data_IF_009037151028
#
_entry.id   IF_009037151028
#
_cell.length_a   1.000
_cell.length_b   1.000
_cell.length_c   1.000
_cell.angle_alpha   90.00
_cell.angle_beta   90.00
_cell.angle_gamma   90.00
#
_symmetry.space_group_name_H-M   'P 1'
#
loop_
_entity.id
_entity.type
_entity.pdbx_description
1 polymer ?
#
# COMPACT_ATOMS: atom_id res chain seq x y z
N UNK A 1 0.20 -5.61 -14.40
CA UNK A 1 1.08 -6.08 -13.15
C UNK A 1 0.97 -5.07 -12.06
N UNK A 2 1.63 -3.97 -12.43
CA UNK A 2 1.47 -2.46 -11.00
C UNK A 2 0.30 -2.50 -10.25
N UNK A 3 -1.22 -2.33 -11.71
CA UNK A 3 -1.85 -2.14 -11.47
C UNK A 3 -3.01 -3.13 -10.32
N UNK A 4 -2.52 -4.46 -10.71
CA UNK A 4 -3.27 -5.82 -9.76
C UNK A 4 -2.87 -5.61 -8.52
N UNK A 5 -1.58 -5.30 -8.20
CA UNK A 5 -1.49 -5.18 -6.52
C UNK A 5 -1.79 -4.08 -5.28
N UNK A 6 -2.40 -3.28 -6.51
CA UNK A 6 -2.98 -1.57 -5.62
C UNK A 6 -4.81 -2.36 -6.24
N UNK A 7 -5.18 -2.79 -6.95
CA UNK A 7 -6.77 -2.63 -7.40
C UNK A 7 -7.55 -3.93 -6.93
N UNK A 8 -6.50 -5.17 -6.54
CA UNK A 8 -7.09 -6.18 -6.41
C UNK A 8 -7.52 -6.52 -4.70
N UNK A 9 -6.66 -6.24 -3.92
CA UNK A 9 -7.16 -6.31 -2.88
C UNK A 9 -8.26 -5.11 -2.16
N UNK A 10 -8.29 -3.66 -2.87
CA UNK A 10 -9.23 -3.33 -3.00
C UNK A 10 -10.61 -3.27 -3.34
N UNK A 11 -10.35 -3.84 -4.45
CA UNK A 11 -11.87 -4.58 -5.25
C UNK A 11 -12.92 -5.64 -4.51
N UNK A 12 -11.81 -6.25 -4.29
CA UNK A 12 -12.28 -7.94 -3.13
C UNK A 12 -12.81 -7.13 -2.13
N UNK A 13 -12.51 -5.97 -1.34
CA UNK A 13 -12.92 -5.70 -0.05
C UNK A 13 -13.79 -4.92 -0.16
N UNK A 14 -13.37 -4.05 -0.55
CA UNK A 14 -15.07 -2.26 -1.02
C UNK A 14 -15.65 -2.58 -1.72
N UNK A 15 -15.57 -3.77 -2.76
CA UNK A 15 -16.66 -4.16 -4.26
C UNK A 15 -16.95 -2.72 -4.31
N UNK A 16 -17.94 -2.85 -5.08
CA UNK A 16 -19.16 -1.98 -6.24
C UNK A 16 -19.34 -0.67 -5.50
N UNK A 17 -18.82 -0.48 -4.64
CA UNK A 17 -19.77 0.97 -3.53
C UNK A 17 -18.80 2.21 -3.73
N UNK A 18 -19.43 2.67 -4.77
CA UNK A 18 -19.17 4.08 -5.52
C UNK A 18 -17.97 5.27 -3.75
N UNK A 19 -19.20 4.86 -3.13
CA UNK A 19 -19.22 6.07 -1.84
C UNK A 19 -18.02 5.14 -1.23
N UNK A 20 -17.74 4.38 -0.84
CA UNK A 20 -16.62 3.82 0.12
C UNK A 20 -15.08 4.18 -0.81
N UNK A 21 -15.11 3.65 -2.40
CA UNK A 21 -13.83 4.13 -3.14
C UNK A 21 -13.51 5.74 -2.59
N UNK A 22 -14.43 7.00 -2.76
CA UNK A 22 -14.25 7.86 -2.40
C UNK A 22 -13.88 8.67 -0.90
N UNK A 23 -14.52 7.57 0.04
CA UNK A 23 -14.19 7.94 1.44
C UNK A 23 -12.94 7.64 1.92
N UNK A 24 -12.07 6.56 1.31
CA UNK A 24 -10.80 5.96 2.05
C UNK A 24 -9.72 6.44 0.64
N UNK A 25 -10.03 6.67 -0.55
CA UNK A 25 -8.97 6.89 -1.24
C UNK A 25 -9.26 8.67 -1.46
N UNK A 26 -10.39 9.63 -1.54
CA UNK A 26 -10.10 11.00 -1.54
C UNK A 26 -10.19 11.36 -0.33
N UNK A 27 -11.15 10.94 0.76
CA UNK A 27 -11.12 11.34 2.22
C UNK A 27 -10.06 11.20 3.42
N UNK A 28 -9.46 9.64 2.87
CA UNK A 28 -8.73 9.09 4.19
C UNK A 28 -8.86 8.81 5.15
N UNK A 29 -10.32 8.56 5.28
CA UNK A 29 -11.39 8.10 6.37
C UNK A 29 -11.80 6.23 6.54
N UNK A 30 -10.38 5.73 6.85
CA UNK A 30 -10.90 4.12 6.94
C UNK A 30 -11.61 4.30 8.02
N UNK A 31 -13.12 3.71 8.27
CA UNK A 31 -13.32 3.23 9.73
C UNK A 31 -13.18 1.60 9.93
N UNK A 32 -12.48 1.09 9.52
CA UNK A 32 -11.92 -0.10 10.00
C UNK A 32 -10.23 -0.71 9.69
N UNK A 33 -9.97 -1.82 10.57
CA UNK A 33 -8.52 -2.11 10.55
C UNK A 33 -8.11 -2.61 8.98
N UNK A 34 -9.35 -3.50 7.91
CA UNK A 34 -8.75 -3.65 6.60
C UNK A 34 -8.88 -2.77 5.65
N UNK A 35 -9.89 -1.88 5.81
CA UNK A 35 -9.94 -0.43 4.86
C UNK A 35 -8.24 0.52 5.50
N UNK A 36 -7.75 0.13 6.72
CA UNK A 36 -6.46 0.69 6.70
C UNK A 36 -4.97 0.06 6.04
N UNK A 37 -5.38 -1.09 6.05
CA UNK A 37 -4.64 -2.24 5.26
C UNK A 37 -4.54 -2.09 4.13
N UNK A 38 -5.41 -1.82 3.22
CA UNK A 38 -5.49 -1.69 1.95
C UNK A 38 -5.59 0.12 1.50
N UNK A 39 -5.39 0.67 2.46
CA UNK A 39 -5.31 1.76 2.25
C UNK A 39 -3.51 2.02 1.64
N UNK A 40 -3.10 1.51 3.44
CA UNK A 40 -1.32 1.60 3.47
C UNK A 40 -1.07 0.66 2.46
N UNK A 41 -1.34 -0.18 1.72
CA UNK A 41 -0.52 -0.60 0.71
C UNK A 41 -0.97 0.13 -0.74
N UNK A 42 -2.21 0.15 -0.59
CA UNK A 42 -1.86 1.09 -2.14
C UNK A 42 -1.02 2.41 -2.19
N UNK A 43 -1.21 3.09 -1.12
CA UNK A 43 -0.30 4.72 -1.10
C UNK A 43 1.37 3.91 -0.97
N UNK A 44 2.34 2.59 -0.36
CA UNK A 44 3.06 1.88 -0.15
C UNK A 44 3.79 1.45 -1.67
N UNK A 45 2.78 0.84 -2.55
CA UNK A 45 2.67 0.78 -3.94
C UNK A 45 3.49 1.91 -4.86
N UNK A 46 2.93 3.31 -4.44
CA UNK A 46 2.93 4.59 -5.07
C UNK A 46 4.09 4.74 -4.87
N UNK A 47 4.03 5.19 -3.91
CA UNK A 47 5.17 5.92 -3.20
C UNK A 47 6.39 4.78 -3.27
N UNK A 48 6.58 3.45 -3.53
CA UNK A 48 7.41 2.72 -4.21
C UNK A 48 7.87 2.90 -5.06
N UNK A 49 6.79 2.76 -5.84
CA UNK A 49 6.97 3.12 -7.97
C UNK A 49 7.37 4.81 -8.40
N UNK A 50 6.90 5.52 -7.56
CA UNK A 50 7.73 6.61 -7.37
C UNK A 50 9.09 6.52 -7.10
N UNK A 51 9.80 6.11 -5.93
CA UNK A 51 11.28 6.27 -5.74
C UNK A 51 11.79 5.28 -6.67
N UNK A 52 11.47 4.22 -7.35
CA UNK A 52 11.82 3.55 -8.42
C UNK A 52 11.88 3.87 -9.61
N UNK A 53 11.38 5.43 -9.97
CA UNK A 53 11.53 5.92 -10.93
C UNK A 53 12.84 6.85 -10.64
N UNK A 54 13.06 6.92 -9.76
CA UNK A 54 14.45 8.42 -9.34
C UNK A 54 15.36 7.52 -10.07
N UNK A 55 16.04 6.46 -10.40
CA UNK A 55 16.91 5.49 -10.95
C UNK A 55 17.19 6.19 -12.61
N UNK A 56 15.86 6.11 -12.95
CA UNK A 56 16.56 6.37 -14.10
C UNK A 56 16.83 7.49 -14.97
N UNK A 57 16.51 8.87 -14.80
CA UNK A 57 17.62 9.89 -15.10
C UNK A 57 19.02 9.94 -14.85
N UNK A 58 19.11 9.20 -13.65
CA UNK A 58 20.63 9.21 -13.57
C UNK A 58 21.70 8.20 -14.62
N UNK A 59 20.75 7.22 -15.42
CA UNK A 59 21.18 6.97 -16.71
C UNK A 59 22.53 6.01 -16.14
N UNK A 60 22.78 5.24 -15.41
CA UNK A 60 24.00 4.02 -15.05
C UNK A 60 24.32 3.15 -16.44
N UNK A 61 23.57 3.11 -17.02
CA UNK A 61 23.38 2.17 -19.05
C UNK A 61 23.58 0.73 -17.97
N UNK A 62 22.33 0.44 -16.89
CA UNK A 62 22.38 -0.99 -16.32
C UNK A 62 21.15 -1.19 -16.78
N UNK A 63 20.82 -2.73 -17.36
CA UNK A 63 19.71 -3.28 -17.23
C UNK A 63 18.45 -3.37 -16.64
N UNK A 64 18.99 -3.28 -14.86
CA UNK A 64 17.86 -3.29 -14.10
C UNK A 64 17.02 -2.12 -14.01
N UNK A 65 17.92 -0.83 -14.88
CA UNK A 65 17.60 0.66 -14.98
C UNK A 65 16.20 0.91 -15.91
N UNK A 66 15.82 0.06 -17.08
CA UNK A 66 15.52 -0.20 -17.94
C UNK A 66 13.46 0.40 -17.86
N UNK A 67 12.93 0.72 -18.58
CA UNK A 67 11.94 0.76 -17.92
C UNK A 67 10.64 0.16 -18.46
N UNK A 68 10.03 -0.60 -17.55
CA UNK A 68 9.29 -0.58 -16.81
C UNK A 68 9.88 -1.31 -15.11
N UNK A 69 11.65 -2.00 -15.46
CA UNK A 69 11.98 -2.70 -14.05
C UNK A 69 12.04 -2.17 -13.08
N UNK A 70 13.34 -1.02 -13.31
CA UNK A 70 13.49 -0.16 -11.53
C UNK A 70 11.94 -0.14 -11.03
N UNK A 71 11.09 0.78 -12.15
CA UNK A 71 9.37 1.24 -11.35
C UNK A 71 8.64 0.03 -10.62
N UNK A 72 9.10 -1.06 -11.34
CA UNK A 72 8.23 -2.54 -11.06
C UNK A 72 8.38 -3.22 -9.23
N UNK A 73 9.83 -3.02 -9.64
CA UNK A 73 10.50 -3.45 -8.10
C UNK A 73 10.44 -2.25 -6.92
N UNK A 74 10.74 -1.57 -7.11
CA UNK A 74 9.97 -0.16 -6.54
C UNK A 74 8.33 -0.20 -5.87
N UNK A 75 7.66 -0.52 -6.70
CA UNK A 75 6.43 -0.47 -6.35
C UNK A 75 5.50 -2.15 -5.22
N UNK A 76 6.79 -3.23 -5.86
CA UNK A 76 7.00 -4.37 -5.59
C UNK A 76 7.29 -4.16 -3.28
N UNK A 77 8.51 -3.54 -3.90
CA UNK A 77 9.17 -3.08 -2.43
C UNK A 77 8.04 -2.72 -1.42
N UNK A 78 7.42 -1.31 -2.00
CA UNK A 78 7.15 -0.95 -1.18
C UNK A 78 5.45 -1.00 -1.04
N UNK A 79 5.07 -1.97 -1.50
CA UNK A 79 3.65 -2.96 -1.38
C UNK A 79 4.13 -3.64 -0.45
N UNK A 80 5.20 -4.67 -0.09
CA UNK A 80 5.78 -5.49 0.68
C UNK A 80 6.07 -4.77 2.51
N UNK A 81 6.69 -3.47 2.10
CA UNK A 81 6.99 -2.82 3.01
C UNK A 81 5.59 -2.06 3.94
N UNK A 82 4.72 -1.33 3.00
CA UNK A 82 3.08 -1.89 3.63
C UNK A 82 2.43 -2.38 4.33
N UNK A 83 2.39 -3.49 4.07
CA UNK A 83 1.34 -4.90 3.99
C UNK A 83 2.21 -5.09 5.51
N UNK A 84 3.75 -5.28 5.69
CA UNK A 84 4.27 -5.40 7.57
C UNK A 84 3.66 -4.45 8.06
N UNK A 85 4.08 -3.17 7.71
CA UNK A 85 3.55 -1.98 8.62
C UNK A 85 1.96 -2.28 8.98
N UNK A 86 1.33 -2.25 7.88
CA UNK A 86 -0.15 -2.54 8.62
C UNK A 86 -0.72 -3.65 9.15
N UNK A 87 -0.03 -4.78 9.12
CA UNK A 87 -0.13 -5.69 9.97
C UNK A 87 0.73 -5.54 11.48
N UNK A 88 1.70 -4.56 11.77
CA UNK A 88 2.33 -4.18 12.70
C UNK A 88 1.64 -3.37 13.61
N UNK A 89 1.08 -2.32 12.80
CA UNK A 89 -0.30 -1.70 13.32
C UNK A 89 -1.29 -2.32 13.87
N UNK A 90 -1.92 -2.94 12.95
CA UNK A 90 -3.34 -3.52 13.38
C UNK A 90 -2.45 -4.58 14.57
N UNK A 91 -1.77 -5.53 14.99
CA UNK A 91 -0.81 -6.20 15.89
C UNK A 91 -1.17 -5.48 17.39
N UNK A 92 -0.03 -4.48 16.81
CA UNK A 92 -0.15 -3.09 18.05
C UNK A 92 -1.50 -2.31 18.59
N UNK A 93 -2.04 -2.68 17.59
CA UNK A 93 -3.88 -1.69 18.54
C UNK A 93 -4.50 -2.87 19.10
N UNK A 94 -4.43 -4.18 18.62
CA UNK A 94 -5.19 -5.41 18.71
C UNK A 94 -4.53 -5.52 20.54
N UNK A 95 -3.66 -5.52 20.77
CA UNK A 95 -2.76 -5.73 21.80
C UNK A 95 -2.94 -4.51 22.52
N UNK A 96 -2.76 -3.23 22.46
CA UNK A 96 -3.12 -2.18 23.38
C UNK A 96 -5.11 -2.59 23.86
N UNK A 97 -5.83 -2.96 22.82
CA UNK A 97 -7.07 -3.11 23.23
C UNK A 97 -7.30 -3.81 24.18
N UNK A 98 -6.79 -5.41 24.13
CA UNK A 98 -6.46 -6.27 25.06
C UNK A 98 -6.07 -5.66 26.65
N UNK A 99 -5.13 -4.93 26.26
CA UNK A 99 -4.62 -3.95 27.83
C UNK A 99 -5.29 -3.43 28.58
N UNK A 100 -6.27 -2.46 27.52
CA UNK A 100 -7.40 -1.67 28.54
C UNK A 100 -8.61 -2.32 28.84
N UNK A 101 -8.81 -3.40 28.56
CA UNK A 101 -9.98 -4.87 28.95
C UNK A 101 -9.63 -5.23 29.87
N UNK A 102 -8.34 -5.62 30.21
CA UNK A 102 -7.60 -6.19 31.45
C UNK A 102 -7.52 -5.43 32.76
N UNK A 103 -7.52 -4.55 32.32
CA UNK A 103 -8.12 -3.33 33.65
C UNK A 103 -9.25 -2.61 34.26
#
# INVERSE_FOLDING_TARGET
MMSLFTTVPASCVLGSSWADWKRIFAHAKPNGSIEYLICLQAHGAVIGGWFGAWPMPLDWERPWQEWPISVSYGTLAGYLVASVASLGFGLAHRSRLKHVKNE
#
